data_IF_366404830972
#
_entry.id   IF_366404830972
#
_cell.length_a   1.000
_cell.length_b   1.000
_cell.length_c   1.000
_cell.angle_alpha   90.00
_cell.angle_beta   90.00
_cell.angle_gamma   90.00
#
_symmetry.space_group_name_H-M   'P 1'
#
loop_
_entity.id
_entity.type
_entity.pdbx_description
1 polymer ?
#
# COMPACT_ATOMS: atom_id res chain seq x y z
N UNK A 1 34.30 -22.69 6.43
CA UNK A 1 33.44 -21.93 5.53
C UNK A 1 31.84 -22.82 6.39
N UNK A 2 30.77 -21.88 6.81
CA UNK A 2 29.78 -22.72 6.87
C UNK A 2 28.96 -22.84 5.76
N UNK A 3 28.30 -23.50 5.52
CA UNK A 3 27.60 -23.70 4.17
C UNK A 3 26.28 -22.61 4.14
N UNK A 4 25.78 -22.14 3.26
CA UNK A 4 24.92 -21.22 3.22
C UNK A 4 23.83 -22.17 3.47
N UNK A 5 22.72 -21.53 4.01
CA UNK A 5 21.62 -22.41 3.96
C UNK A 5 20.81 -22.79 2.83
N UNK A 6 20.56 -24.02 2.37
CA UNK A 6 19.85 -24.13 1.37
C UNK A 6 18.46 -23.28 1.22
N UNK A 7 18.66 -22.66 -0.18
CA UNK A 7 17.33 -22.05 -0.47
C UNK A 7 16.29 -22.38 -0.48
N UNK A 8 14.67 -21.93 0.28
CA UNK A 8 13.88 -22.95 -0.02
C UNK A 8 13.39 -23.13 -1.17
N UNK A 9 13.25 -24.88 -1.83
CA UNK A 9 13.25 -25.04 -2.76
C UNK A 9 12.01 -25.37 -2.79
N UNK A 10 11.14 -25.60 -3.77
CA UNK A 10 9.81 -26.38 -4.13
C UNK A 10 10.13 -27.11 -5.18
N UNK A 11 10.37 -28.72 -5.12
CA UNK A 11 10.78 -29.83 -5.78
C UNK A 11 9.59 -30.55 -6.26
N UNK A 12 9.37 -30.10 -7.39
CA UNK A 12 8.16 -30.53 -8.11
C UNK A 12 8.55 -32.04 -9.06
N UNK A 13 7.66 -33.06 -9.08
CA UNK A 13 8.12 -34.43 -9.88
C UNK A 13 6.70 -34.33 -10.54
N UNK A 14 7.28 -35.05 -11.75
CA UNK A 14 6.54 -35.30 -12.85
C UNK A 14 5.19 -36.01 -12.14
N UNK A 15 3.74 -35.89 -12.42
CA UNK A 15 2.60 -36.42 -12.06
C UNK A 15 1.95 -36.46 -13.59
N UNK A 16 0.65 -37.18 -13.20
CA UNK A 16 -0.09 -36.52 -14.93
C UNK A 16 -1.15 -35.76 -14.69
N UNK A 17 -2.13 -35.95 -15.26
CA UNK A 17 -3.14 -34.62 -14.78
C UNK A 17 -3.77 -34.37 -13.72
N UNK A 18 -3.46 -33.21 -13.17
CA UNK A 18 -4.07 -32.75 -12.04
C UNK A 18 -6.28 -32.72 -12.09
N UNK A 19 -6.58 -33.58 -10.97
CA UNK A 19 -7.91 -33.36 -11.11
C UNK A 19 -8.59 -33.08 -9.96
N UNK A 20 -9.09 -32.15 -9.66
CA UNK A 20 -10.07 -32.04 -8.00
C UNK A 20 -10.51 -30.71 -8.01
N UNK A 21 -10.46 -30.07 -6.61
CA UNK A 21 -11.19 -28.63 -6.37
C UNK A 21 -10.26 -27.85 -5.40
N UNK A 22 -10.07 -26.79 -6.02
CA UNK A 22 -9.19 -25.99 -4.68
C UNK A 22 -10.15 -24.69 -4.44
N UNK A 23 -9.68 -23.96 -3.61
CA UNK A 23 -10.43 -22.75 -3.01
C UNK A 23 -9.05 -21.76 -3.13
N UNK A 24 -9.77 -20.75 -3.72
CA UNK A 24 -9.18 -19.51 -4.26
C UNK A 24 -8.90 -18.76 -3.03
N UNK A 25 -8.39 -18.22 -2.25
CA UNK A 25 -8.19 -17.07 -1.35
C UNK A 25 -8.52 -15.82 -1.57
N UNK A 26 -8.71 -14.88 -0.93
CA UNK A 26 -8.99 -13.83 -1.26
C UNK A 26 -7.56 -12.51 -2.06
N UNK A 27 -8.12 -11.58 -2.90
CA UNK A 27 -7.23 -10.68 -3.99
C UNK A 27 -6.06 -10.34 -3.18
N UNK A 28 -5.38 -10.59 -3.09
CA UNK A 28 -3.92 -10.08 -2.57
C UNK A 28 -3.59 -8.16 -2.61
N UNK A 29 -4.04 -7.66 -3.89
CA UNK A 29 -3.73 -6.91 -4.40
C UNK A 29 -4.88 -5.53 -3.99
N UNK A 30 -6.49 -6.61 -3.95
CA UNK A 30 -7.35 -5.57 -3.22
C UNK A 30 -6.93 -5.53 -1.78
N UNK A 31 -7.22 -7.12 -0.90
CA UNK A 31 -6.72 -6.65 0.78
C UNK A 31 -5.47 -5.78 0.96
N UNK A 32 -4.23 -5.19 0.27
CA UNK A 32 -3.79 -3.96 0.45
C UNK A 32 -4.11 -3.18 0.60
N UNK A 33 -5.04 -2.20 -0.40
CA UNK A 33 -5.57 -1.32 -0.48
C UNK A 33 -6.77 -0.86 0.06
N UNK A 34 -7.22 -2.01 0.59
CA UNK A 34 -8.20 -2.12 1.38
C UNK A 34 -8.05 -1.79 3.49
N UNK A 35 -6.47 -2.04 3.17
CA UNK A 35 -5.77 -2.04 4.44
C UNK A 35 -5.65 -0.30 4.44
N UNK A 36 -4.88 0.24 3.51
CA UNK A 36 -4.83 1.50 3.60
C UNK A 36 -6.25 2.24 3.40
N UNK A 37 -6.73 2.32 2.93
CA UNK A 37 -8.16 2.62 2.80
C UNK A 37 -8.90 2.78 4.83
N UNK A 38 -8.25 1.58 5.19
CA UNK A 38 -8.77 2.24 6.58
C UNK A 38 -8.23 3.09 7.68
N UNK A 39 -7.20 3.83 7.16
CA UNK A 39 -6.05 4.70 7.32
C UNK A 39 -7.43 5.95 7.13
N UNK A 40 -8.54 6.11 6.42
CA UNK A 40 -9.25 7.39 6.29
C UNK A 40 -10.11 7.66 7.02
N UNK A 41 -10.39 6.69 8.38
CA UNK A 41 -11.25 6.46 9.44
C UNK A 41 -10.78 6.30 10.30
N UNK A 42 -10.83 7.15 11.88
CA UNK A 42 -10.69 6.38 13.04
C UNK A 42 -11.22 5.68 13.29
N UNK A 43 -11.14 4.59 14.26
CA UNK A 43 -11.59 3.59 14.32
C UNK A 43 -11.50 1.83 14.13
N UNK A 44 -12.43 1.04 14.20
CA UNK A 44 -12.10 -0.22 13.64
C UNK A 44 -12.96 -0.16 12.10
N UNK A 45 -11.29 -0.80 11.66
CA UNK A 45 -12.20 -1.44 10.21
C UNK A 45 -11.46 -3.30 10.21
N UNK A 46 -12.61 -3.68 9.79
CA UNK A 46 -12.58 -4.86 10.34
C UNK A 46 -12.44 -5.91 8.19
N UNK A 47 -12.04 -6.28 7.96
CA UNK A 47 -11.56 -7.31 6.62
C UNK A 47 -11.49 -8.83 6.72
N UNK A 48 -12.47 -9.15 6.02
CA UNK A 48 -12.35 -10.72 5.83
C UNK A 48 -12.17 -11.17 4.32
N UNK A 49 -11.81 -12.58 4.21
CA UNK A 49 -11.20 -13.26 3.54
C UNK A 49 -9.43 -12.57 2.32
N UNK A 50 -9.16 -12.04 4.11
CA UNK A 50 -7.67 -11.69 3.79
C UNK A 50 -6.40 -12.74 3.38
N UNK A 51 -5.46 -12.70 2.47
CA UNK A 51 -5.31 -14.02 1.76
C UNK A 51 -3.63 -13.82 3.61
N UNK A 52 -2.73 -15.12 3.85
CA UNK A 52 -2.18 -15.26 4.68
C UNK A 52 -0.59 -15.21 3.65
N UNK A 53 -0.36 -14.01 3.41
CA UNK A 53 1.09 -14.12 2.43
C UNK A 53 2.08 -12.62 3.37
N UNK A 54 3.56 -13.20 2.91
CA UNK A 54 4.13 -11.90 3.32
C UNK A 54 3.86 -10.03 3.23
N UNK A 55 3.21 -9.66 2.00
CA UNK A 55 2.30 -8.45 1.75
C UNK A 55 1.82 -7.90 2.45
N UNK A 56 0.57 -8.78 3.33
CA UNK A 56 -0.54 -8.42 3.92
C UNK A 56 0.72 -7.99 5.58
N UNK A 57 1.65 -9.25 5.40
CA UNK A 57 1.91 -8.61 7.30
C UNK A 57 3.00 -7.77 7.45
N UNK A 58 3.19 -7.32 5.53
CA UNK A 58 4.57 -6.10 5.46
C UNK A 58 3.29 -4.70 6.08
N UNK A 59 2.19 -4.90 5.41
CA UNK A 59 1.73 -3.33 5.43
C UNK A 59 0.54 -3.29 6.71
N UNK A 60 0.69 -4.60 7.71
CA UNK A 60 0.62 -4.64 9.00
C UNK A 60 1.43 -3.86 9.34
N UNK A 61 2.82 -4.50 9.14
CA UNK A 61 3.81 -3.61 9.87
C UNK A 61 4.06 -1.95 9.76
N UNK A 62 3.75 -1.53 8.42
CA UNK A 62 3.68 -0.78 7.76
C UNK A 62 2.72 0.54 8.50
N UNK A 63 0.88 0.10 8.63
CA UNK A 63 0.16 0.67 9.41
C UNK A 63 0.58 0.63 11.24
N UNK A 64 1.38 -0.50 11.65
CA UNK A 64 1.91 -0.55 12.99
C UNK A 64 2.71 0.72 12.91
N UNK A 65 3.73 1.45 12.20
CA UNK A 65 4.37 1.97 12.28
C UNK A 65 3.85 3.54 12.65
N UNK A 66 2.31 3.57 11.86
CA UNK A 66 1.48 4.80 11.44
C UNK A 66 0.94 5.07 12.84
N UNK A 67 1.07 4.36 13.64
CA UNK A 67 0.47 4.11 15.53
C UNK A 67 -1.13 3.29 15.20
N UNK A 68 -1.00 2.52 13.56
CA UNK A 68 -2.07 1.50 13.79
C UNK A 68 -1.85 0.29 14.98
N UNK A 69 -3.12 -0.27 15.57
CA UNK A 69 -2.85 -1.60 15.76
C UNK A 69 -3.96 -2.60 14.65
N UNK A 70 -2.64 -3.84 14.02
CA UNK A 70 -3.48 -4.79 13.35
C UNK A 70 -3.44 -6.06 13.65
N UNK A 71 -4.50 -6.81 13.58
CA UNK A 71 -4.15 -8.24 13.87
C UNK A 71 -4.96 -8.91 12.69
N UNK A 72 -4.07 -9.96 12.35
CA UNK A 72 -4.46 -10.96 11.17
C UNK A 72 -4.30 -12.18 11.40
N UNK A 73 -5.72 -12.34 11.45
CA UNK A 73 -6.13 -14.06 12.43
C UNK A 73 -7.17 -14.66 11.16
N UNK A 74 -7.17 -15.74 11.07
CA UNK A 74 -7.99 -16.80 10.33
C UNK A 74 -8.63 -16.34 9.18
N UNK A 75 -7.83 -15.63 8.55
CA UNK A 75 -7.96 -15.24 7.36
C UNK A 75 -8.88 -13.52 7.48
N UNK A 76 -8.86 -12.98 8.52
CA UNK A 76 -9.70 -11.37 9.44
C UNK A 76 -8.57 -10.60 9.55
N UNK A 77 -8.50 -9.42 8.95
CA UNK A 77 -7.49 -8.46 9.17
C UNK A 77 -8.52 -7.63 10.08
N UNK A 78 -7.91 -6.62 11.45
CA UNK A 78 -8.24 -6.34 12.23
C UNK A 78 -7.70 -4.96 12.05
N UNK A 79 -8.01 -3.62 12.01
CA UNK A 79 -7.46 -2.90 11.81
C UNK A 79 -7.70 -1.21 12.66
N UNK A 80 -7.21 -1.22 13.80
CA UNK A 80 -7.34 -0.13 14.69
C UNK A 80 -6.82 1.17 14.65
N UNK A 81 -7.56 2.29 13.96
CA UNK A 81 -6.75 3.26 13.56
C UNK A 81 -7.01 4.52 14.80
N UNK A 82 -5.85 5.33 15.32
CA UNK A 82 -6.20 5.85 15.94
C UNK A 82 -6.54 7.39 15.36
N UNK A 83 -6.91 8.50 16.43
CA UNK A 83 -7.35 9.65 15.75
C UNK A 83 -5.96 10.47 14.85
N UNK A 84 -4.85 10.37 16.02
CA UNK A 84 -3.79 10.85 15.31
C UNK A 84 -2.72 9.28 15.04
N UNK A 85 -2.88 9.78 13.51
CA UNK A 85 -1.63 8.81 12.64
C UNK A 85 -0.66 9.84 12.49
N UNK A 86 0.21 8.75 12.70
CA UNK A 86 2.22 9.23 11.69
C UNK A 86 2.17 9.30 10.61
N UNK A 87 1.73 10.27 9.92
CA UNK A 87 1.91 10.42 8.27
C UNK A 87 3.47 9.89 7.52
N UNK A 88 3.86 9.02 8.09
CA UNK A 88 5.81 8.48 7.28
C UNK A 88 5.02 7.04 7.10
N UNK A 89 5.73 6.70 5.70
CA UNK A 89 6.13 5.43 5.29
C UNK A 89 7.08 5.28 5.18
N UNK A 90 8.06 4.58 6.27
CA UNK A 90 9.94 4.48 5.95
C UNK A 90 10.43 3.58 5.13
N UNK A 91 11.58 4.73 4.79
CA UNK A 91 12.45 3.64 3.45
C UNK A 91 11.92 2.37 3.84
N UNK A 92 12.37 1.30 4.77
CA UNK A 92 12.64 0.10 5.36
C UNK A 92 11.65 -0.24 4.72
N UNK A 93 10.26 -0.09 5.18
CA UNK A 93 9.27 -1.02 4.70
C UNK A 93 8.75 -0.77 3.13
N UNK A 94 9.03 0.54 2.60
CA UNK A 94 8.49 1.02 1.24
C UNK A 94 9.65 -0.09 0.61
N UNK A 95 11.05 -0.20 0.82
CA UNK A 95 11.77 -1.21 -0.09
C UNK A 95 11.34 -2.73 0.04
N UNK A 96 10.56 -2.62 0.57
CA UNK A 96 10.49 -4.63 1.00
C UNK A 96 8.97 -4.36 0.45
N UNK A 97 7.95 -3.48 0.02
CA UNK A 97 6.67 -3.31 -0.91
C UNK A 97 6.20 -2.49 -0.95
N UNK A 98 6.92 -2.57 -2.45
CA UNK A 98 6.49 -1.03 -3.63
C UNK A 98 5.08 -0.40 -3.61
N UNK A 99 4.17 -1.43 -3.29
CA UNK A 99 2.45 -1.52 -2.68
C UNK A 99 2.22 -0.39 -1.78
N UNK A 100 3.32 -0.36 -0.81
CA UNK A 100 3.17 0.90 0.24
C UNK A 100 2.93 2.55 -0.22
N UNK A 101 3.36 2.80 -1.64
CA UNK A 101 2.70 4.01 -2.04
C UNK A 101 1.43 4.63 -1.99
N UNK A 102 0.61 3.85 -2.22
CA UNK A 102 -1.47 3.86 -1.69
C UNK A 102 -1.34 4.22 -0.35
N UNK A 103 -0.35 4.32 0.83
CA UNK A 103 -0.74 5.06 1.47
C UNK A 103 -0.86 6.28 1.44
N UNK A 104 -0.10 6.97 1.01
CA UNK A 104 0.20 8.26 0.02
C UNK A 104 -1.14 9.09 -0.02
N UNK A 105 -2.51 8.91 -0.58
CA UNK A 105 -3.31 9.32 -0.80
C UNK A 105 -4.44 9.31 0.31
N UNK A 106 -4.66 8.36 1.13
CA UNK A 106 -5.46 8.34 2.21
C UNK A 106 -4.69 9.18 3.09
N UNK A 107 -3.72 9.12 3.42
CA UNK A 107 -2.57 10.18 4.46
C UNK A 107 -2.89 11.45 3.97
N UNK A 108 -2.67 12.06 2.98
CA UNK A 108 -2.85 13.52 2.24
C UNK A 108 -4.19 14.04 2.05
N UNK A 109 -5.19 13.30 2.06
CA UNK A 109 -6.79 13.40 1.97
C UNK A 109 -7.41 13.36 3.75
N UNK A 110 -6.74 12.54 4.49
CA UNK A 110 -6.94 12.95 5.99
C UNK A 110 -6.56 13.80 6.75
N UNK A 111 -5.01 14.02 6.71
CA UNK A 111 -4.07 14.55 7.53
C UNK A 111 -3.33 15.77 7.13
N UNK A 112 -3.67 15.92 5.71
CA UNK A 112 -3.37 17.37 4.66
C UNK A 112 -1.55 17.26 4.57
N UNK A 113 -1.15 16.32 4.77
CA UNK A 113 0.55 15.86 4.95
C UNK A 113 0.76 14.20 4.74
N UNK A 114 2.09 13.75 4.21
CA UNK A 114 2.39 12.36 3.90
C UNK A 114 3.68 12.86 3.47
N UNK A 115 4.44 11.65 4.47
CA UNK A 115 6.04 11.50 3.75
C UNK A 115 6.51 10.13 3.46
N UNK A 116 6.16 9.89 2.66
CA UNK A 116 6.58 8.87 1.87
C UNK A 116 7.72 8.20 1.07
N UNK A 117 8.50 6.87 1.58
CA UNK A 117 9.79 6.89 0.83
C UNK A 117 9.58 6.77 -0.55
N UNK A 118 10.49 7.41 -2.17
CA UNK A 118 10.11 6.62 -3.16
C UNK A 118 10.70 5.45 -3.41
N UNK A 119 9.89 4.19 -3.99
CA UNK A 119 9.70 2.86 -4.12
C UNK A 119 11.61 2.86 -5.49
N UNK A 120 12.19 2.44 -4.85
CA UNK A 120 13.27 2.36 -6.14
C UNK A 120 12.83 1.00 -7.53
N UNK A 121 14.00 1.08 -8.53
CA UNK A 121 13.22 0.13 -9.32
C UNK A 121 13.44 -1.00 -9.41
N UNK A 122 12.05 -1.80 -9.74
CA UNK A 122 11.89 -3.56 -9.55
C UNK A 122 12.32 -4.35 -10.35
N UNK A 123 13.06 -5.61 -10.41
CA UNK A 123 13.33 -6.63 -11.31
C UNK A 123 12.40 -6.57 -13.01
N UNK A 124 11.35 -5.79 -12.89
CA UNK A 124 10.55 -5.69 -13.68
C UNK A 124 10.37 -4.60 -14.53
N UNK A 125 11.22 -3.55 -14.21
CA UNK A 125 11.62 -2.45 -14.73
C UNK A 125 11.25 -1.27 -13.89
N UNK A 126 11.68 0.23 -14.68
CA UNK A 126 11.58 0.79 -14.24
C UNK A 126 9.40 1.06 -14.37
N UNK A 127 8.93 1.60 -13.22
CA UNK A 127 7.48 1.73 -12.88
C UNK A 127 7.67 3.33 -12.62
N UNK A 128 7.10 4.43 -12.61
CA UNK A 128 7.64 5.65 -12.51
C UNK A 128 6.08 5.85 -11.25
N UNK A 129 6.13 6.65 -10.60
CA UNK A 129 5.45 6.96 -9.62
C UNK A 129 4.63 8.61 -10.05
N UNK A 130 5.14 9.05 -11.06
CA UNK A 130 4.64 10.69 -11.70
C UNK A 130 3.50 10.74 -11.94
N UNK A 131 2.67 9.56 -12.22
CA UNK A 131 0.88 9.44 -12.09
C UNK A 131 0.12 9.65 -10.81
N UNK A 132 1.01 9.12 -10.06
CA UNK A 132 0.37 9.28 -8.49
C UNK A 132 0.68 11.18 -7.82
N UNK A 133 1.35 11.67 -8.69
CA UNK A 133 2.60 13.24 -7.83
C UNK A 133 1.42 13.85 -8.79
N UNK A 134 1.14 13.95 -10.27
CA UNK A 134 0.23 14.83 -10.98
C UNK A 134 -0.92 14.78 -10.42
N UNK A 135 -1.55 13.63 -10.87
CA UNK A 135 -2.90 13.34 -10.11
C UNK A 135 -3.38 13.82 -8.53
N UNK A 136 -2.51 13.79 -8.02
CA UNK A 136 -2.93 14.76 -6.41
C UNK A 136 -2.17 16.48 -6.48
N UNK A 137 -1.39 16.50 -7.31
CA UNK A 137 -1.21 17.96 -7.66
C UNK A 137 -2.53 19.03 -8.43
N UNK A 138 -2.92 18.18 -9.33
CA UNK A 138 -4.26 18.61 -9.76
C UNK A 138 -5.23 18.78 -8.68
N UNK A 139 -5.25 18.22 -8.05
CA UNK A 139 -6.18 17.76 -6.30
C UNK A 139 -5.89 18.95 -5.04
N UNK A 140 -4.65 19.53 -5.91
CA UNK A 140 -4.09 20.72 -5.02
C UNK A 140 -2.87 20.43 -4.04
N UNK A 141 -1.84 19.33 -4.19
CA UNK A 141 -0.70 18.96 -3.54
C UNK A 141 -0.11 19.22 -3.80
N UNK A 142 0.62 19.84 -3.06
CA UNK A 142 2.28 19.95 -3.20
C UNK A 142 3.58 18.99 -2.90
N UNK A 143 4.48 19.05 -4.02
CA UNK A 143 5.25 18.11 -3.81
C UNK A 143 6.88 18.62 -3.24
N UNK A 144 7.38 17.80 -2.12
CA UNK A 144 8.89 18.09 -2.06
C UNK A 144 9.54 16.85 -2.19
N UNK A 145 11.11 17.15 -2.91
CA UNK A 145 11.30 15.81 -2.32
C UNK A 145 13.11 16.25 -1.98
N UNK A 146 13.22 14.87 -0.94
CA UNK A 146 14.24 15.08 0.25
C UNK A 146 14.54 14.66 0.89
N UNK A 147 15.92 13.58 0.44
CA UNK A 147 16.77 12.31 0.81
C UNK A 147 16.33 11.30 0.60
N UNK A 148 15.09 11.32 -0.22
CA UNK A 148 14.98 10.01 -1.26
C UNK A 148 13.28 10.08 -0.70
N UNK A 149 12.89 11.08 0.20
CA UNK A 149 11.41 10.90 0.24
C UNK A 149 10.75 11.72 -0.53
N UNK A 150 9.74 11.12 -0.66
CA UNK A 150 8.31 12.66 -1.12
C UNK A 150 7.68 13.27 0.18
N UNK A 151 7.30 14.82 0.47
CA UNK A 151 6.85 15.32 1.41
C UNK A 151 6.02 15.76 0.56
N UNK A 152 4.30 15.31 1.13
CA UNK A 152 3.48 15.68 0.18
C UNK A 152 2.16 17.04 1.27
N UNK A 153 2.19 17.92 1.04
CA UNK A 153 1.42 18.54 1.72
C UNK A 153 0.19 19.37 1.02
N UNK A 154 -1.22 19.41 1.56
CA UNK A 154 -2.29 19.85 0.90
C UNK A 154 -3.48 20.68 2.07
N UNK A 155 -3.00 22.21 2.13
CA UNK A 155 -3.92 23.10 2.85
C UNK A 155 -5.15 22.60 3.00
N UNK A 156 -6.01 22.14 1.64
CA UNK A 156 -6.98 21.39 1.54
C UNK A 156 -7.01 20.71 0.01
N UNK A 157 -7.47 19.22 0.04
CA UNK A 157 -7.54 18.97 -1.19
C UNK A 157 -8.58 19.35 -1.87
N UNK A 158 -8.61 19.38 -2.99
CA UNK A 158 -10.20 19.69 -4.02
C UNK A 158 -10.57 18.85 -4.92
N UNK A 159 -11.66 18.35 -5.34
CA UNK A 159 -11.95 17.86 -6.28
C UNK A 159 -11.76 18.17 -7.42
N UNK A 160 -11.20 17.67 -8.44
CA UNK A 160 -10.71 17.96 -9.76
C UNK A 160 -10.93 17.09 -10.47
N UNK A 161 -10.49 17.32 -12.14
CA UNK A 161 -10.58 16.56 -13.26
C UNK A 161 -9.38 15.86 -13.36
N UNK A 162 -8.75 14.69 -13.09
CA UNK A 162 -7.37 13.98 -13.49
C UNK A 162 -7.66 13.13 -14.56
N UNK A 163 -7.03 13.85 -15.14
CA UNK A 163 -6.45 12.57 -16.86
C UNK A 163 -5.61 11.35 -16.64
N UNK A 164 -5.86 10.28 -16.37
CA UNK A 164 -4.23 9.58 -16.30
C UNK A 164 -3.68 8.81 -17.82
N UNK A 165 -2.64 9.26 -18.17
CA UNK A 165 -2.30 8.98 -19.31
C UNK A 165 -2.07 7.70 -20.19
N UNK A 166 -2.31 6.38 -18.89
CA UNK A 166 -2.31 5.34 -18.73
C UNK A 166 -3.07 4.67 -17.56
N UNK A 167 -4.23 3.76 -18.10
CA UNK A 167 -4.53 2.92 -16.68
C UNK A 167 -4.18 2.48 -15.65
N UNK A 168 -3.53 3.33 -15.00
CA UNK A 168 -2.57 2.58 -13.60
C UNK A 168 -3.68 2.73 -12.51
N UNK A 169 -3.72 1.04 -11.89
CA UNK A 169 -4.03 0.92 -10.97
C UNK A 169 -3.98 1.29 -9.70
N UNK A 170 -2.52 1.40 -9.25
CA UNK A 170 -1.86 2.30 -8.24
C UNK A 170 -2.49 3.66 -8.18
N UNK A 171 -2.57 4.67 -9.32
CA UNK A 171 -2.76 5.88 -9.58
C UNK A 171 -3.73 5.99 -9.44
N UNK A 172 -5.02 5.04 -9.72
CA UNK A 172 -6.12 5.47 -9.66
C UNK A 172 -6.67 5.40 -7.68
N UNK A 173 -6.13 4.10 -7.00
CA UNK A 173 -6.76 3.51 -5.91
C UNK A 173 -6.03 5.10 -4.94
N UNK A 174 -5.13 5.47 -5.17
CA UNK A 174 -4.82 6.63 -4.56
C UNK A 174 -5.28 7.41 -4.35
N UNK A 175 -5.42 8.06 -5.82
CA UNK A 175 -6.22 9.29 -6.25
C UNK A 175 -7.63 9.42 -5.83
N UNK A 176 -8.68 8.19 -6.13
CA UNK A 176 -9.76 7.78 -5.44
C UNK A 176 -10.16 8.10 -4.45
N UNK A 177 -8.91 6.85 -3.25
CA UNK A 177 -9.07 7.62 -1.66
C UNK A 177 -8.22 9.11 -1.24
N UNK A 178 -7.22 9.58 -1.55
CA UNK A 178 -7.06 11.11 -1.67
C UNK A 178 -8.79 11.77 -1.37
N UNK A 179 -9.34 11.87 -2.84
CA UNK A 179 -10.68 12.64 -2.97
C UNK A 179 -11.84 12.23 -2.09
N UNK A 180 -11.94 10.91 -0.88
CA UNK A 180 -12.85 10.27 0.01
C UNK A 180 -13.04 11.91 0.45
N UNK A 181 -12.04 12.68 0.64
CA UNK A 181 -12.05 14.00 1.94
C UNK A 181 -11.33 14.81 1.48
N UNK A 182 -12.10 14.83 -0.09
CA UNK A 182 -11.44 16.34 -0.81
C UNK A 182 -12.56 17.06 -1.12
#
# INVERSE_FOLDING_TARGET
VNPVPEAAAIRVRRSGPLEGTVRVSGAKNSALKLMAAALLAPGRSVLHNVPRIADVTWMGELLERMGCTVVHEGGTATIDVPDDVVPEAPYELVERMRASIVVLGPLLGRLGEARVSVPGGDDFGHRPIDMHLKGLEELGAEFTTSHGYIEARADNLTGARVLLEFPSVGATENLLMASVLA
#
